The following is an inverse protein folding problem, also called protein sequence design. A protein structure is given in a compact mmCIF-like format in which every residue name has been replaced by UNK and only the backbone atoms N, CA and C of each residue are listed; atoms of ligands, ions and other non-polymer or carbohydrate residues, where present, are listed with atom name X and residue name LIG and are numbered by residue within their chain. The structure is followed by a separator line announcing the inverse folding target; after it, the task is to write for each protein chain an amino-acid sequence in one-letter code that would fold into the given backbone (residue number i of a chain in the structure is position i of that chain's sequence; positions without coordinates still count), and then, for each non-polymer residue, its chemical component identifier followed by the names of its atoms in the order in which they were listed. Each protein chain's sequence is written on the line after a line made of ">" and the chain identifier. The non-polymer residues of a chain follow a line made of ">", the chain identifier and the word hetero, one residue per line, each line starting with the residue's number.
data_IF_541051230997
#
_entry.id   IF_541051230997
#
_cell.length_a   1.000
_cell.length_b   1.000
_cell.length_c   1.000
_cell.angle_alpha   90.00
_cell.angle_beta   90.00
_cell.angle_gamma   90.00
#
_symmetry.space_group_name_H-M   'P 1'
#
loop_
_entity.id
_entity.type
_entity.pdbx_description
1 polymer ?
#
# COMPACT_ATOMS: atom_id res chain seq x y z
N UNK A 1 2.85 -1.56 -0.21
CA UNK A 1 2.91 -1.89 0.79
C UNK A 1 4.46 -1.81 0.85
N UNK A 2 4.82 -1.78 2.04
CA UNK A 2 6.87 -1.08 2.17
C UNK A 2 7.60 -1.96 3.29
N UNK A 3 8.68 -2.37 3.39
CA UNK A 3 9.05 -2.83 4.01
C UNK A 3 9.66 -1.99 4.80
N UNK A 4 9.92 -1.78 6.35
CA UNK A 4 10.12 -0.25 6.72
C UNK A 4 11.19 -0.56 7.85
N UNK A 5 12.70 -0.58 7.99
CA UNK A 5 13.51 -0.19 8.45
C UNK A 5 13.71 0.44 10.37
N UNK A 6 13.65 -0.50 11.34
CA UNK A 6 12.97 0.69 12.73
C UNK A 6 14.32 0.96 13.19
N UNK A 7 15.06 1.56 13.82
CA UNK A 7 16.35 2.55 14.91
C UNK A 7 16.60 0.79 15.46
N UNK A 8 15.98 -0.07 16.07
CA UNK A 8 16.51 -0.95 16.33
C UNK A 8 17.07 -1.88 16.13
N UNK A 9 17.21 -2.09 14.46
CA UNK A 9 17.58 -2.55 13.82
C UNK A 9 16.46 -3.88 13.16
N UNK A 10 15.24 -3.90 13.15
CA UNK A 10 14.08 -4.50 12.95
C UNK A 10 13.75 -4.61 12.15
N UNK A 11 13.29 -4.96 11.16
CA UNK A 11 12.55 -4.99 9.67
C UNK A 11 10.95 -5.16 9.81
N UNK A 12 10.02 -4.06 9.62
CA UNK A 12 8.36 -4.05 10.00
C UNK A 12 8.30 -4.11 8.48
N UNK A 13 7.79 -5.75 8.36
CA UNK A 13 7.43 -6.25 7.41
C UNK A 13 5.99 -6.27 6.83
N UNK A 14 5.18 -6.07 5.88
CA UNK A 14 3.53 -6.19 5.20
C UNK A 14 3.78 -7.88 5.89
N UNK A 15 2.64 -8.61 6.02
CA UNK A 15 2.45 -9.37 6.35
C UNK A 15 2.31 -10.75 4.86
N UNK A 16 1.70 -9.89 4.15
CA UNK A 16 1.76 -10.14 2.65
C UNK A 16 2.96 -10.40 1.60
N UNK A 17 3.98 -10.00 1.73
CA UNK A 17 5.06 -9.88 1.34
C UNK A 17 5.96 -11.26 1.94
N UNK A 18 5.52 -11.54 3.20
CA UNK A 18 5.89 -12.71 3.85
C UNK A 18 5.04 -14.28 2.84
N UNK A 19 4.05 -13.95 3.45
CA UNK A 19 3.14 -14.68 2.44
C UNK A 19 3.60 -15.18 0.77
N UNK A 20 4.27 -14.14 0.52
CA UNK A 20 5.13 -14.42 -1.61
C UNK A 20 5.67 -15.44 -1.01
N UNK A 21 6.78 -15.38 -0.11
CA UNK A 21 7.54 -16.11 0.10
C UNK A 21 7.45 -17.87 0.51
N UNK A 22 6.11 -17.81 0.97
CA UNK A 22 5.35 -19.41 1.73
C UNK A 22 4.22 -19.66 0.76
N UNK A 23 4.89 -20.80 0.05
CA UNK A 23 3.87 -21.10 -0.70
C UNK A 23 2.75 -21.82 0.38
N UNK A 24 1.56 -21.22 -0.12
CA UNK A 24 0.25 -21.66 0.60
C UNK A 24 -0.24 -20.45 1.24
N UNK A 25 -1.34 -19.38 1.36
CA UNK A 25 -2.13 -19.71 1.83
C UNK A 25 -2.99 -18.19 0.86
N UNK A 26 -4.30 -18.65 0.61
CA UNK A 26 -5.34 -17.99 -0.17
C UNK A 26 -5.26 -16.61 0.58
N UNK A 27 -5.69 -15.30 -0.30
CA UNK A 27 -5.98 -14.12 0.11
C UNK A 27 -5.99 -13.76 1.60
N UNK A 28 -4.83 -13.30 2.45
CA UNK A 28 -4.43 -12.31 3.10
C UNK A 28 -4.76 -11.26 3.07
N UNK A 29 -5.82 -10.82 3.16
CA UNK A 29 -6.33 -9.42 3.04
C UNK A 29 -6.00 -8.53 4.47
N UNK A 30 -4.49 -8.48 4.75
CA UNK A 30 -3.98 -7.74 5.89
C UNK A 30 -3.36 -6.54 5.54
N UNK A 31 -3.68 -5.32 6.18
CA UNK A 31 -3.15 -4.43 6.76
C UNK A 31 -2.23 -4.37 7.59
N UNK A 32 -1.53 -5.88 8.13
CA UNK A 32 -0.67 -6.13 9.55
C UNK A 32 0.66 -6.61 8.79
N UNK A 33 1.38 -5.15 9.74
CA UNK A 33 2.79 -5.41 9.62
C UNK A 33 3.49 -6.17 10.52
N UNK A 34 4.27 -7.15 10.24
CA UNK A 34 5.18 -8.01 11.33
C UNK A 34 6.42 -7.59 12.03
N UNK A 35 6.99 -7.31 12.87
CA UNK A 35 8.50 -6.99 12.98
C UNK A 35 9.40 -8.56 13.16
N UNK A 36 10.48 -8.61 12.19
CA UNK A 36 11.33 -9.48 11.77
C UNK A 36 12.37 -9.14 12.04
N UNK A 37 13.18 -9.71 12.60
CA UNK A 37 14.94 -9.60 13.34
C UNK A 37 16.23 -10.32 12.62
N UNK A 38 17.08 -9.33 12.58
CA UNK A 38 18.24 -10.24 11.96
C UNK A 38 18.54 -11.94 11.37
N UNK A 39 18.02 -12.78 12.49
CA UNK A 39 18.00 -14.10 12.61
C UNK A 39 17.24 -14.86 11.29
N UNK A 40 16.24 -13.98 10.71
CA UNK A 40 15.40 -14.41 9.71
C UNK A 40 16.26 -14.49 8.51
N UNK A 41 15.29 -15.32 7.98
CA UNK A 41 15.93 -16.11 6.26
C UNK A 41 15.70 -15.33 5.36
N UNK A 42 14.25 -13.95 5.58
CA UNK A 42 13.98 -13.35 4.92
C UNK A 42 14.18 -12.16 5.29
N UNK A 43 14.92 -12.11 6.40
CA UNK A 43 15.55 -10.37 6.65
C UNK A 43 16.33 -9.98 5.50
N UNK A 44 17.94 -10.73 5.14
CA UNK A 44 18.86 -9.88 4.41
C UNK A 44 18.34 -9.65 3.14
N UNK A 45 17.24 -10.09 2.30
CA UNK A 45 16.69 -10.30 1.23
C UNK A 45 15.45 -8.76 1.25
N UNK A 46 15.06 -8.63 2.48
CA UNK A 46 13.94 -7.76 2.76
C UNK A 46 14.73 -6.60 3.38
N UNK A 47 16.10 -6.20 3.65
CA UNK A 47 16.73 -5.14 4.50
C UNK A 47 17.31 -4.23 2.86
N UNK A 48 17.56 -5.06 1.81
CA UNK A 48 18.17 -4.16 0.76
C UNK A 48 16.69 -3.90 -0.02
N UNK A 49 15.57 -3.75 0.31
CA UNK A 49 14.68 -3.04 -0.06
C UNK A 49 13.69 -2.48 0.70
N UNK A 50 14.49 -2.29 2.21
CA UNK A 50 13.79 -1.67 3.00
C UNK A 50 13.99 -0.42 3.13
N UNK A 51 12.82 0.84 3.41
CA UNK A 51 13.02 2.12 3.26
C UNK A 51 12.88 2.50 4.89
N UNK A 52 13.91 3.95 4.84
CA UNK A 52 13.51 4.25 6.63
C UNK A 52 12.27 5.06 7.15
N UNK A 53 12.14 5.55 8.03
CA UNK A 53 10.79 6.02 8.77
C UNK A 53 10.66 6.83 7.56
N UNK A 54 12.10 8.00 7.52
CA UNK A 54 11.89 9.03 6.82
C UNK A 54 11.28 9.33 5.61
N UNK A 55 12.04 8.22 4.68
CA UNK A 55 11.87 7.51 3.25
C UNK A 55 10.41 7.27 2.77
N UNK A 56 9.58 7.03 3.82
CA UNK A 56 8.26 6.25 3.92
C UNK A 56 7.41 7.25 4.01
N UNK A 57 8.04 8.58 5.13
CA UNK A 57 7.22 9.90 5.21
C UNK A 57 7.06 10.26 3.71
N UNK A 58 7.95 10.46 3.03
CA UNK A 58 8.51 11.38 1.61
C UNK A 58 7.40 10.66 0.93
N UNK A 59 7.36 9.60 0.79
CA UNK A 59 6.63 8.75 -0.31
C UNK A 59 4.88 8.78 0.04
N UNK A 60 4.79 9.38 1.85
CA UNK A 60 3.37 9.43 2.29
C UNK A 60 3.09 10.34 1.97
N UNK A 61 3.92 11.65 1.98
CA UNK A 61 3.72 12.83 1.25
C UNK A 61 3.41 12.95 -0.44
N UNK A 62 4.25 12.46 -1.08
CA UNK A 62 3.86 12.02 -2.87
C UNK A 62 2.55 11.37 -2.97
N UNK A 63 2.22 10.32 -1.93
CA UNK A 63 1.14 9.83 -2.42
C UNK A 63 0.01 10.36 -1.84
N UNK A 64 -0.25 11.28 -0.79
CA UNK A 64 -0.96 12.45 -0.03
C UNK A 64 -1.32 13.49 -1.25
N UNK A 65 -0.48 14.02 -2.39
CA UNK A 65 -0.84 14.65 -2.97
C UNK A 65 -1.14 14.16 -4.64
N UNK A 66 -0.85 12.78 -5.08
CA UNK A 66 -1.16 12.49 -5.99
C UNK A 66 -3.17 11.42 -5.84
N UNK A 67 -2.89 11.84 -4.74
CA UNK A 67 -4.33 11.28 -4.14
C UNK A 67 -5.03 12.47 -4.32
N UNK A 68 -4.91 13.34 -4.05
CA UNK A 68 -5.71 14.75 -4.45
C UNK A 68 -6.24 14.93 -5.48
N UNK A 69 -5.15 15.00 -6.67
CA UNK A 69 -5.00 14.36 -8.31
C UNK A 69 -6.46 13.38 -8.39
N UNK A 70 -6.28 12.47 -8.15
CA UNK A 70 -7.19 11.30 -8.38
C UNK A 70 -8.31 11.68 -7.96
N UNK A 71 -8.98 12.02 -6.83
CA UNK A 71 -9.68 12.73 -5.65
C UNK A 71 -10.58 13.34 -7.00
N UNK A 72 -9.79 14.49 -7.47
CA UNK A 72 -10.79 15.77 -8.29
C UNK A 72 -10.77 15.31 -9.54
N UNK A 73 -10.26 14.04 -10.06
CA UNK A 73 -10.56 12.84 -11.87
C UNK A 73 -11.63 12.31 -11.18
N UNK A 74 -11.44 11.68 -9.86
CA UNK A 74 -13.13 11.64 -9.16
C UNK A 74 -14.13 11.79 -9.31
N UNK A 75 -14.55 13.09 -8.76
CA UNK A 75 -15.36 14.36 -8.32
C UNK A 75 -15.72 14.68 -10.04
N UNK A 76 -14.90 15.14 -10.70
CA UNK A 76 -14.77 14.98 -12.54
C UNK A 76 -15.95 14.49 -12.97
N UNK A 77 -15.17 12.98 -13.06
CA UNK A 77 -16.32 11.83 -13.83
C UNK A 77 -17.61 11.52 -13.12
N UNK A 78 -17.92 11.52 -11.87
CA UNK A 78 -18.92 12.00 -11.08
C UNK A 78 -19.94 13.08 -11.70
N UNK A 79 -19.33 14.01 -11.45
CA UNK A 79 -20.04 15.23 -12.23
C UNK A 79 -20.53 15.12 -13.73
N UNK A 80 -19.52 14.54 -14.28
CA UNK A 80 -19.98 14.02 -15.75
C UNK A 80 -20.82 13.13 -15.92
N UNK A 81 -21.13 11.54 -14.86
CA UNK A 81 -21.90 10.87 -15.20
C UNK A 81 -23.52 11.54 -14.45
N UNK A 82 -23.53 12.16 -13.36
CA UNK A 82 -24.85 12.85 -12.71
C UNK A 82 -25.38 14.08 -13.79
N UNK A 83 -24.27 14.61 -14.33
CA UNK A 83 -24.97 15.44 -15.93
C UNK A 83 -25.68 14.49 -17.40
N UNK A 84 -25.17 13.58 -17.51
CA UNK A 84 -25.48 12.49 -18.28
C UNK A 84 -25.89 11.45 -17.61
N UNK A 85 -27.06 11.67 -16.72
CA UNK A 85 -27.73 9.82 -16.20
C UNK A 85 -28.98 9.83 -17.04
N UNK A 86 -28.86 8.31 -17.54
CA UNK A 86 -29.57 8.08 -18.97
C UNK A 86 -31.18 8.26 -18.69
N UNK A 87 -31.39 9.07 -19.23
CA UNK A 87 -32.78 9.81 -19.75
C UNK A 87 -33.18 8.69 -20.51
N UNK A 88 -33.83 7.83 -19.90
CA UNK A 88 -34.49 6.38 -20.41
C UNK A 88 -35.36 5.35 -19.82
N UNK A 89 -35.83 5.71 -18.72
CA UNK A 89 -36.44 4.57 -17.92
C UNK A 89 -38.15 5.24 -17.24
N UNK A 90 -38.95 5.45 -18.15
CA UNK A 90 -40.33 5.97 -17.82
C UNK A 90 -41.05 5.29 -19.47
N UNK A 91 -42.18 4.54 -19.25
CA UNK A 91 -43.00 4.42 -20.27
C UNK A 91 -43.20 2.43 -20.17
#
# INVERSE_FOLDING_TARGET
>A
MYVIRLPDGRLRVPRSVLADSAEGSGRIIAQAYVEIGPDDPDYDRLLGQSLTEEELEEKRRRWRDEDADLLRRFEEWKAGVEGDGPSGAEG
#
